data_IF_324633835138
#
_entry.id   IF_324633835138
#
_cell.length_a   1.000
_cell.length_b   1.000
_cell.length_c   1.000
_cell.angle_alpha   90.00
_cell.angle_beta   90.00
_cell.angle_gamma   90.00
#
_symmetry.space_group_name_H-M   'P 1'
#
loop_
_entity.id
_entity.type
_entity.pdbx_description
1 polymer ?
#
# COMPACT_ATOMS: atom_id res chain seq x y z
N UNK A 1 18.66 12.96 -14.46
CA UNK A 1 18.02 11.96 -13.96
C UNK A 1 19.09 10.68 -14.08
N UNK A 2 19.13 9.91 -13.35
CA UNK A 2 20.02 8.62 -13.47
C UNK A 2 18.80 7.53 -13.34
N UNK A 3 19.38 6.01 -13.93
CA UNK A 3 18.76 4.83 -14.20
C UNK A 3 19.76 4.07 -13.45
N UNK A 4 18.70 3.45 -12.28
CA UNK A 4 19.83 1.96 -11.98
C UNK A 4 18.83 0.53 -12.10
N UNK A 5 19.67 -0.41 -12.64
CA UNK A 5 18.86 -1.35 -12.58
C UNK A 5 18.12 -2.22 -11.42
N UNK A 6 17.45 -2.40 -10.66
CA UNK A 6 17.28 -3.08 -9.31
C UNK A 6 17.50 -4.24 -9.28
N UNK A 7 16.39 -5.17 -10.16
CA UNK A 7 16.65 -6.51 -10.76
C UNK A 7 15.62 -6.78 -12.16
N UNK A 8 15.49 -8.44 -12.23
CA UNK A 8 15.03 -8.72 -13.41
C UNK A 8 13.98 -7.92 -14.04
N UNK A 9 12.71 -7.04 -13.25
CA UNK A 9 11.60 -6.32 -13.49
C UNK A 9 11.27 -5.12 -13.08
N UNK A 10 12.67 -4.72 -12.82
CA UNK A 10 12.56 -3.35 -12.01
C UNK A 10 13.81 -2.45 -12.06
N UNK A 11 13.59 -1.23 -12.52
CA UNK A 11 14.57 0.20 -12.49
C UNK A 11 13.96 1.17 -11.37
N UNK A 12 15.15 1.51 -10.96
CA UNK A 12 14.98 3.23 -10.37
C UNK A 12 15.37 4.12 -10.86
N UNK A 13 14.90 5.00 -10.82
CA UNK A 13 14.69 6.28 -11.48
C UNK A 13 15.36 7.10 -10.59
N UNK A 14 16.41 7.93 -10.74
CA UNK A 14 16.69 8.96 -9.22
C UNK A 14 16.54 10.52 -10.09
N UNK A 15 16.10 11.14 -9.38
CA UNK A 15 15.52 13.23 -9.70
C UNK A 15 16.43 13.83 -8.72
N UNK A 16 16.28 14.81 -9.22
CA UNK A 16 17.09 16.25 -8.42
C UNK A 16 16.18 16.80 -7.16
N UNK A 17 15.12 16.59 -7.55
CA UNK A 17 13.95 17.01 -6.41
C UNK A 17 12.62 16.19 -6.33
N UNK A 18 11.87 16.52 -5.59
CA UNK A 18 10.35 15.89 -5.29
C UNK A 18 9.49 16.47 -6.46
N UNK A 19 9.67 17.78 -6.34
CA UNK A 19 8.92 18.56 -7.79
C UNK A 19 9.19 17.87 -9.03
N UNK A 20 10.67 17.58 -9.16
CA UNK A 20 10.70 16.15 -10.79
C UNK A 20 9.92 14.94 -10.48
N UNK A 21 10.45 14.70 -9.55
CA UNK A 21 9.55 13.00 -9.19
C UNK A 21 8.27 13.26 -9.25
N UNK A 22 7.37 14.02 -8.90
CA UNK A 22 5.62 14.01 -8.98
C UNK A 22 5.87 14.55 -10.36
N UNK A 23 6.65 15.26 -11.31
CA UNK A 23 6.18 15.95 -12.20
C UNK A 23 6.52 14.68 -13.99
N UNK A 24 7.93 13.59 -12.79
CA UNK A 24 7.90 12.49 -14.24
C UNK A 24 6.92 11.41 -13.73
N UNK A 25 6.45 11.27 -12.26
CA UNK A 25 5.44 10.09 -11.94
C UNK A 25 4.19 10.78 -12.61
N UNK A 26 3.64 11.65 -13.27
CA UNK A 26 2.35 12.00 -13.65
C UNK A 26 2.79 11.70 -15.40
N UNK A 27 4.05 12.70 -15.84
CA UNK A 27 4.79 12.28 -17.25
C UNK A 27 4.29 10.77 -17.76
N UNK A 28 4.80 10.05 -16.78
CA UNK A 28 4.59 8.46 -16.94
C UNK A 28 3.19 8.38 -17.05
N UNK A 29 2.33 8.46 -16.21
CA UNK A 29 1.03 7.79 -16.03
C UNK A 29 0.06 8.32 -17.24
N UNK A 30 0.25 9.53 -17.43
CA UNK A 30 -0.52 9.79 -19.12
C UNK A 30 0.29 9.39 -20.11
N UNK A 31 1.12 8.68 -20.76
CA UNK A 31 2.03 8.09 -21.48
C UNK A 31 1.22 6.53 -21.77
N UNK A 32 1.02 6.06 -20.36
CA UNK A 32 0.01 4.99 -20.41
C UNK A 32 1.09 3.85 -21.29
N UNK A 33 2.09 3.51 -20.88
CA UNK A 33 2.83 2.71 -20.98
C UNK A 33 2.73 1.28 -20.91
N UNK A 34 1.98 0.05 -22.22
CA UNK A 34 1.50 -0.86 -21.27
C UNK A 34 2.28 -1.55 -20.95
N UNK A 35 3.93 -1.90 -20.86
CA UNK A 35 4.44 -2.45 -20.49
C UNK A 35 5.35 -2.25 -19.04
N UNK A 36 4.63 -0.97 -18.16
CA UNK A 36 4.78 -0.47 -17.02
C UNK A 36 3.56 -1.27 -15.82
N UNK A 37 3.82 -2.21 -15.33
CA UNK A 37 3.02 -2.96 -14.59
C UNK A 37 2.76 -1.66 -13.23
N UNK A 38 3.93 -1.37 -12.42
CA UNK A 38 3.76 -0.59 -11.48
C UNK A 38 4.56 0.52 -11.29
N UNK A 39 4.00 1.86 -10.61
CA UNK A 39 5.35 2.61 -10.56
C UNK A 39 4.87 3.54 -8.95
N UNK A 40 6.04 3.07 -8.19
CA UNK A 40 6.29 3.68 -6.72
C UNK A 40 6.90 4.84 -6.19
N UNK A 41 6.26 5.69 -6.35
CA UNK A 41 7.12 7.70 -6.28
C UNK A 41 7.58 7.72 -4.76
N UNK A 42 8.73 7.66 -4.25
CA UNK A 42 9.44 8.87 -3.07
C UNK A 42 10.09 10.24 -3.36
N UNK A 43 11.22 10.11 -2.51
CA UNK A 43 11.04 11.68 -2.25
C UNK A 43 12.09 12.25 -3.31
N UNK A 44 12.57 11.52 -4.32
CA UNK A 44 13.91 11.98 -5.24
C UNK A 44 14.23 10.66 -6.09
N UNK A 45 13.38 9.64 -5.95
CA UNK A 45 12.98 8.52 -6.63
C UNK A 45 12.23 7.75 -7.12
N UNK A 46 11.71 6.86 -8.53
CA UNK A 46 10.88 6.70 -8.67
C UNK A 46 11.19 4.64 -9.11
N UNK A 47 10.33 4.15 -8.80
CA UNK A 47 10.63 2.58 -8.76
C UNK A 47 9.99 2.15 -9.98
N UNK A 48 9.84 1.54 -11.18
CA UNK A 48 9.11 1.43 -12.02
C UNK A 48 9.36 -0.31 -12.03
N UNK A 49 8.06 -0.72 -12.21
CA UNK A 49 7.99 -2.11 -12.32
C UNK A 49 7.64 -2.28 -13.35
N UNK A 50 7.94 -3.15 -14.72
CA UNK A 50 7.82 -3.32 -16.05
C UNK A 50 8.00 -4.98 -16.23
N UNK A 51 7.22 -5.42 -17.50
CA UNK A 51 7.44 -6.43 -17.95
C UNK A 51 8.60 -7.02 -18.94
N UNK A 52 9.79 -7.91 -18.18
CA UNK A 52 10.72 -7.83 -18.86
C UNK A 52 10.65 -8.53 -20.20
N UNK A 53 9.13 -9.61 -20.30
CA UNK A 53 9.44 -10.49 -21.60
C UNK A 53 8.32 -9.48 -22.73
N UNK A 54 8.17 -8.47 -22.29
CA UNK A 54 7.68 -7.01 -23.60
C UNK A 54 8.75 -6.37 -23.91
N UNK A 55 9.19 -5.84 -22.60
CA UNK A 55 10.14 -5.07 -22.69
C UNK A 55 11.73 -5.07 -22.50
N UNK A 56 12.85 -4.76 -22.73
CA UNK A 56 13.70 -4.77 -22.13
C UNK A 56 14.02 -3.68 -21.23
N UNK A 57 14.89 -3.52 -20.05
CA UNK A 57 15.45 -2.70 -19.14
C UNK A 57 16.14 -1.44 -20.24
N UNK A 58 16.48 -1.85 -21.18
CA UNK A 58 17.36 -0.28 -22.56
C UNK A 58 16.70 -0.02 -23.37
N UNK A 59 15.20 -0.76 -23.71
CA UNK A 59 14.15 -0.01 -24.69
C UNK A 59 13.44 1.12 -23.67
N UNK A 60 13.26 0.37 -22.64
CA UNK A 60 12.06 1.61 -21.54
C UNK A 60 12.98 2.64 -21.14
N UNK A 61 13.96 2.44 -20.50
CA UNK A 61 14.78 3.69 -20.26
C UNK A 61 14.95 4.58 -21.73
N UNK A 62 15.50 4.21 -22.82
CA UNK A 62 15.02 5.02 -23.64
C UNK A 62 13.35 6.06 -24.10
N UNK A 63 12.31 5.42 -23.90
CA UNK A 63 11.40 5.60 -23.63
C UNK A 63 10.92 6.84 -22.67
N UNK A 64 12.19 6.46 -21.60
CA UNK A 64 11.46 6.89 -20.25
C UNK A 64 12.24 8.47 -20.29
N UNK A 65 13.47 8.25 -21.17
CA UNK A 65 14.22 9.73 -21.15
C UNK A 65 13.78 10.82 -22.06
N UNK A 66 12.64 10.39 -22.96
CA UNK A 66 12.19 10.80 -24.45
C UNK A 66 10.58 11.73 -23.94
N UNK A 67 10.33 11.11 -22.34
CA UNK A 67 9.12 11.45 -22.15
C UNK A 67 9.46 12.96 -21.81
N UNK A 68 8.42 13.46 -22.56
CA UNK A 68 8.53 15.46 -22.23
C UNK A 68 7.30 15.38 -20.58
N UNK A 69 8.19 16.35 -19.83
CA UNK A 69 8.04 16.98 -18.35
C UNK A 69 7.16 18.06 -19.11
N UNK A 70 6.20 18.12 -19.06
CA UNK A 70 4.83 19.17 -19.53
C UNK A 70 4.63 20.32 -18.16
N UNK A 71 5.51 20.90 -18.05
CA UNK A 71 5.41 21.70 -16.49
C UNK A 71 3.62 21.72 -16.12
N UNK A 72 3.81 20.92 -15.39
CA UNK A 72 2.62 20.38 -14.50
C UNK A 72 1.65 21.70 -15.15
N UNK A 73 0.47 21.13 -15.81
CA UNK A 73 -0.75 21.64 -15.47
C UNK A 73 -1.31 20.56 -14.32
N UNK A 74 -1.14 21.53 -13.18
CA UNK A 74 -1.73 21.23 -12.29
C UNK A 74 -3.01 20.39 -11.97
N UNK A 75 -2.67 19.16 -12.14
CA UNK A 75 -4.48 18.71 -11.97
C UNK A 75 -4.92 18.89 -10.92
N UNK A 76 -6.15 19.50 -11.18
CA UNK A 76 -7.36 20.70 -9.52
C UNK A 76 -6.52 20.12 -8.72
N UNK A 77 -5.93 20.56 -7.54
CA UNK A 77 -5.19 19.55 -6.67
C UNK A 77 -6.03 19.77 -5.32
N UNK A 78 -6.30 18.62 -5.25
CA UNK A 78 -7.70 18.98 -4.49
C UNK A 78 -7.08 19.13 -2.87
N UNK A 79 -7.52 20.05 -2.19
CA UNK A 79 -7.09 20.76 -1.11
C UNK A 79 -8.11 19.86 -0.12
N UNK A 80 -7.46 19.15 0.55
CA UNK A 80 -7.84 18.14 1.36
C UNK A 80 -7.77 19.12 2.80
N UNK A 81 -8.74 19.15 3.50
CA UNK A 81 -8.45 19.89 4.89
C UNK A 81 -8.39 18.73 5.64
N UNK A 82 -7.57 18.46 6.84
CA UNK A 82 -7.37 17.82 8.06
C UNK A 82 -7.63 18.51 9.23
N UNK A 83 -8.32 18.52 10.11
CA UNK A 83 -8.85 18.73 11.51
C UNK A 83 -8.27 18.14 12.53
N UNK A 84 -7.32 18.90 13.48
CA UNK A 84 -6.19 18.44 14.45
C UNK A 84 -6.87 18.88 15.72
N UNK A 85 -6.66 17.78 16.91
CA UNK A 85 -6.48 17.97 17.78
C UNK A 85 -5.12 18.46 18.31
N UNK A 86 -4.62 19.58 17.95
CA UNK A 86 -3.00 19.52 19.06
C UNK A 86 -2.53 19.44 20.73
N UNK A 87 -2.98 18.41 20.70
CA UNK A 87 -2.88 18.14 22.08
C UNK A 87 -1.57 16.67 21.79
N UNK A 88 -0.73 16.89 21.17
CA UNK A 88 0.00 15.05 21.03
C UNK A 88 1.17 15.34 22.04
N UNK A 89 1.54 14.30 22.19
CA UNK A 89 2.56 13.93 23.84
C UNK A 89 4.09 15.11 23.27
N UNK A 90 4.10 15.24 22.24
CA UNK A 90 5.54 15.28 21.87
C UNK A 90 5.32 17.28 21.47
N UNK A 91 4.48 17.72 21.56
CA UNK A 91 4.29 19.27 21.14
C UNK A 91 5.11 20.05 21.86
N UNK A 92 5.06 19.72 23.09
CA UNK A 92 6.13 20.41 23.53
C UNK A 92 7.65 20.16 23.67
N UNK A 93 7.85 19.24 23.66
CA UNK A 93 9.69 18.72 23.05
C UNK A 93 10.08 19.20 21.66
N UNK A 94 9.02 19.33 20.52
CA UNK A 94 9.11 20.03 19.26
C UNK A 94 9.04 21.18 19.55
N UNK A 95 8.54 22.15 20.34
CA UNK A 95 8.89 22.98 20.64
C UNK A 95 9.88 23.66 21.28
N UNK A 96 10.40 22.85 21.84
CA UNK A 96 11.60 22.73 22.57
C UNK A 96 12.81 22.74 21.75
N UNK A 97 13.16 21.75 20.73
CA UNK A 97 13.64 21.37 19.51
C UNK A 97 14.16 22.25 18.66
N UNK A 98 12.99 23.19 18.60
CA UNK A 98 13.00 24.09 17.29
C UNK A 98 13.28 25.18 18.10
N UNK A 99 12.94 25.80 19.24
CA UNK A 99 13.46 27.26 20.30
C UNK A 99 12.05 27.87 20.00
N UNK A 100 10.64 27.67 19.59
CA UNK A 100 9.92 28.62 19.68
C UNK A 100 8.55 27.70 20.77
N UNK A 101 7.19 28.44 20.40
CA UNK A 101 6.73 28.49 21.66
C UNK A 101 5.65 26.85 21.30
N UNK A 102 4.89 26.19 21.90
CA UNK A 102 3.92 25.02 21.25
C UNK A 102 2.75 25.72 20.43
N UNK A 103 2.57 26.90 20.89
CA UNK A 103 1.46 28.09 19.65
C UNK A 103 1.99 28.37 18.15
N UNK A 104 3.48 28.44 18.67
CA UNK A 104 3.89 29.07 17.13
C UNK A 104 4.46 27.83 16.62
N UNK A 105 4.28 26.30 16.98
CA UNK A 105 4.46 25.32 16.39
C UNK A 105 3.02 25.04 15.44
N UNK A 106 2.23 25.15 16.40
CA UNK A 106 0.19 25.29 15.93
C UNK A 106 0.43 26.12 14.83
N UNK A 107 0.65 27.28 15.14
CA UNK A 107 0.27 28.26 13.89
C UNK A 107 1.15 27.60 12.63
N UNK A 108 2.46 27.72 12.83
CA UNK A 108 3.45 27.57 11.34
C UNK A 108 2.71 25.80 10.64
N UNK A 109 2.37 24.83 11.62
CA UNK A 109 1.84 23.45 10.73
C UNK A 109 0.34 24.47 10.26
N UNK A 110 -0.66 25.30 10.94
CA UNK A 110 -1.54 25.71 10.39
C UNK A 110 -1.49 26.25 9.00
N UNK A 111 -0.80 27.50 9.57
CA UNK A 111 -0.62 28.08 8.30
C UNK A 111 0.17 27.96 6.46
N UNK A 112 1.15 26.27 6.91
CA UNK A 112 1.63 26.03 5.71
C UNK A 112 0.17 24.77 4.66
N UNK A 113 1.31 24.95 3.50
CA UNK A 113 -0.36 23.86 2.76
C UNK A 113 0.97 23.08 2.20
N UNK A 114 0.61 21.73 2.76
CA UNK A 114 1.33 20.70 2.08
C UNK A 114 0.90 19.89 1.06
N UNK A 115 1.83 19.23 0.61
CA UNK A 115 2.05 18.45 -0.46
C UNK A 115 1.92 17.23 -0.42
N UNK A 116 1.67 15.96 -0.50
CA UNK A 116 1.78 14.27 -0.89
C UNK A 116 2.63 14.18 -1.50
N UNK A 117 4.06 13.86 -0.96
CA UNK A 117 4.75 13.50 -1.37
C UNK A 117 4.85 12.59 -2.00
N UNK A 118 4.70 11.57 -1.35
CA UNK A 118 4.33 10.19 -1.86
C UNK A 118 3.63 9.65 -0.36
N UNK A 119 3.39 8.24 -0.73
CA UNK A 119 2.69 7.06 0.13
C UNK A 119 3.60 5.82 0.30
N UNK A 120 3.60 5.21 1.54
CA UNK A 120 4.04 4.01 1.89
C UNK A 120 4.08 3.88 3.28
N UNK A 121 5.57 3.10 3.58
CA UNK A 121 5.29 2.52 5.09
C UNK A 121 4.10 1.60 5.88
N UNK A 122 3.01 2.25 5.45
CA UNK A 122 1.94 1.23 5.70
C UNK A 122 0.49 2.22 4.95
N UNK A 123 -0.63 1.22 4.45
CA UNK A 123 -1.51 1.60 3.72
C UNK A 123 -2.53 2.81 4.25
N UNK A 124 -2.20 3.98 3.22
CA UNK A 124 -2.96 4.97 3.32
C UNK A 124 -1.99 6.09 4.16
N UNK A 125 -0.91 5.66 4.65
CA UNK A 125 0.23 6.53 5.50
C UNK A 125 1.03 7.44 4.34
N UNK A 126 1.03 9.03 4.31
CA UNK A 126 1.23 10.07 3.14
C UNK A 126 2.56 10.62 3.94
N UNK A 127 3.43 10.74 3.09
CA UNK A 127 4.68 11.96 3.63
C UNK A 127 3.81 13.43 2.79
N UNK A 128 4.26 14.20 3.78
CA UNK A 128 3.42 15.76 3.46
C UNK A 128 4.65 16.43 3.92
N UNK A 129 4.81 17.22 2.85
CA UNK A 129 5.84 18.49 2.36
C UNK A 129 5.59 19.71 2.14
N UNK A 130 5.38 20.85 2.70
CA UNK A 130 5.54 22.36 2.59
C UNK A 130 6.53 22.86 1.62
N UNK A 131 6.38 23.64 0.82
CA UNK A 131 7.23 24.46 -0.18
C UNK A 131 8.26 24.60 0.22
N UNK A 132 8.31 25.23 1.55
CA UNK A 132 9.47 25.77 2.34
C UNK A 132 9.14 25.12 3.72
N UNK A 133 10.17 24.30 3.96
CA UNK A 133 9.89 24.05 5.54
C UNK A 133 10.19 24.46 6.46
N UNK A 134 9.30 25.13 7.55
CA UNK A 134 9.43 25.80 8.23
C UNK A 134 9.44 25.19 9.85
N UNK A 135 9.49 23.93 9.71
CA UNK A 135 8.91 22.98 10.85
C UNK A 135 9.96 21.81 10.74
N UNK A 136 11.23 21.64 10.98
CA UNK A 136 12.60 20.67 10.62
C UNK A 136 12.44 20.11 11.89
N UNK A 137 12.03 19.00 11.94
CA UNK A 137 12.35 18.41 13.63
C UNK A 137 12.67 16.83 13.58
N UNK A 138 14.04 16.35 14.05
CA UNK A 138 14.31 15.34 14.05
C UNK A 138 13.45 14.20 14.67
N UNK A 139 13.52 12.88 13.98
CA UNK A 139 13.00 11.96 14.82
C UNK A 139 13.62 11.51 16.13
N UNK A 140 12.91 11.23 16.86
CA UNK A 140 13.12 10.02 18.26
C UNK A 140 14.42 9.28 17.99
N UNK A 141 15.41 9.41 19.30
CA UNK A 141 16.47 8.54 19.11
C UNK A 141 15.88 6.80 19.31
N UNK A 142 14.87 6.61 20.03
CA UNK A 142 14.05 5.62 20.11
C UNK A 142 12.89 5.57 19.55
N UNK A 143 12.70 4.73 18.53
CA UNK A 143 11.02 4.95 18.40
C UNK A 143 10.19 4.23 19.01
N UNK A 144 9.16 4.76 19.49
CA UNK A 144 7.77 4.22 19.84
C UNK A 144 7.26 2.48 19.18
N UNK A 145 7.10 1.89 19.99
CA UNK A 145 6.54 0.67 19.83
C UNK A 145 4.88 0.32 19.37
N UNK A 146 4.24 1.51 20.10
CA UNK A 146 3.02 1.91 19.34
C UNK A 146 2.49 3.38 19.21
N UNK A 147 1.83 3.85 18.37
CA UNK A 147 1.91 4.99 17.88
C UNK A 147 -0.08 4.94 17.15
N UNK A 148 -1.01 5.42 18.20
CA UNK A 148 -2.50 5.44 17.87
C UNK A 148 -2.62 5.25 16.30
N UNK A 149 -3.42 5.29 15.55
CA UNK A 149 -4.04 5.83 14.52
C UNK A 149 -4.70 6.78 14.77
N UNK A 150 -4.86 7.96 13.52
CA UNK A 150 -4.81 9.08 13.32
C UNK A 150 -3.64 9.97 14.32
N UNK A 151 -2.91 9.79 14.76
CA UNK A 151 -1.93 10.48 15.55
C UNK A 151 -1.01 11.46 14.46
N UNK A 152 -1.28 12.73 14.43
CA UNK A 152 -0.26 13.77 13.74
C UNK A 152 1.25 13.75 13.81
N UNK A 153 2.29 13.22 13.15
CA UNK A 153 3.89 13.19 13.61
C UNK A 153 4.66 14.13 12.33
N UNK A 154 5.35 14.37 12.98
CA UNK A 154 6.79 15.30 12.50
C UNK A 154 8.05 14.47 12.20
N UNK A 155 8.81 14.79 11.34
CA UNK A 155 10.39 14.20 10.92
C UNK A 155 10.90 14.77 9.80
N UNK A 156 12.02 15.11 10.15
CA UNK A 156 12.81 15.93 9.19
C UNK A 156 11.88 17.35 8.69
N UNK A 157 11.86 17.21 7.43
CA UNK A 157 11.17 18.10 6.55
C UNK A 157 9.40 17.58 6.55
N UNK A 158 9.29 16.41 7.26
CA UNK A 158 7.75 16.12 6.36
C UNK A 158 6.92 16.02 7.88
N UNK A 159 5.93 16.12 7.41
CA UNK A 159 4.73 16.19 8.34
C UNK A 159 3.32 14.93 7.88
N UNK A 160 3.00 14.01 8.17
CA UNK A 160 2.39 12.94 8.30
C UNK A 160 1.19 12.25 8.90
N UNK A 161 -0.02 11.74 8.93
CA UNK A 161 -0.82 10.88 9.70
C UNK A 161 -0.81 9.75 9.76
N UNK A 162 -1.01 8.84 10.57
CA UNK A 162 -0.84 7.50 10.84
C UNK A 162 -2.30 6.75 10.86
N UNK A 163 -1.71 5.76 9.42
CA UNK A 163 -3.32 5.38 9.59
C UNK A 163 -3.99 4.59 10.36
N UNK A 164 -3.19 3.58 10.76
CA UNK A 164 -3.49 2.20 11.44
C UNK A 164 -2.51 2.59 13.17
N UNK A 165 -2.70 1.54 13.56
CA UNK A 165 -1.54 1.37 14.86
C UNK A 165 -0.44 0.75 14.31
N UNK A 166 0.91 1.44 14.69
CA UNK A 166 1.99 1.02 14.25
C UNK A 166 2.90 1.32 15.01
N UNK A 167 4.40 0.76 14.98
CA UNK A 167 5.35 1.41 15.69
C UNK A 167 6.29 2.94 15.16
N UNK A 168 6.91 3.36 14.96
CA UNK A 168 7.49 4.31 14.45
C UNK A 168 8.17 5.69 15.57
N UNK A 169 8.97 6.71 14.92
CA UNK A 169 10.37 7.48 15.79
C UNK A 169 9.35 8.92 15.52
N UNK A 170 8.49 9.11 14.68
CA UNK A 170 7.90 10.78 14.36
C UNK A 170 7.53 11.75 15.80
N UNK A 171 7.78 12.75 15.93
CA UNK A 171 7.04 13.49 17.06
C UNK A 171 6.07 13.69 16.93
N UNK A 172 5.43 13.42 18.03
CA UNK A 172 3.60 13.53 17.94
C UNK A 172 3.10 14.98 18.23
N UNK A 173 2.66 15.88 17.64
CA UNK A 173 2.46 17.13 17.60
C UNK A 173 0.51 17.08 18.14
N UNK A 174 -0.38 16.27 17.29
CA UNK A 174 -1.86 16.29 17.56
C UNK A 174 -2.41 14.85 16.93
N UNK A 175 -3.58 14.97 17.21
CA UNK A 175 -4.46 13.64 16.87
C UNK A 175 -5.86 14.14 15.69
N UNK A 176 -5.96 13.43 14.66
CA UNK A 176 -7.24 13.76 13.89
C UNK A 176 -8.48 13.00 13.95
N UNK A 177 -9.44 12.68 13.88
CA UNK A 177 -10.72 11.41 13.43
C UNK A 177 -10.63 11.27 12.41
N UNK A 178 -10.01 11.87 11.18
CA UNK A 178 -10.05 10.90 10.09
C UNK A 178 -9.52 10.33 9.76
N UNK A 179 -10.24 9.21 9.57
CA UNK A 179 -9.80 7.89 9.06
C UNK A 179 -8.82 8.28 7.91
N UNK A 180 -7.47 8.24 7.61
CA UNK A 180 -6.76 8.05 6.84
C UNK A 180 -6.44 6.56 5.67
N UNK A 181 -7.08 5.89 5.85
CA UNK A 181 -7.46 3.77 5.36
C UNK A 181 -8.68 3.77 5.51
N UNK A 182 -9.84 3.60 4.94
CA UNK A 182 -11.15 3.32 5.12
C UNK A 182 -11.58 2.22 3.88
N UNK A 183 -11.74 0.87 3.88
CA UNK A 183 -11.68 0.04 2.99
C UNK A 183 -13.69 0.06 2.71
N UNK A 184 -14.29 0.95 3.58
CA UNK A 184 -16.13 1.20 2.97
C UNK A 184 -15.96 2.30 2.13
N UNK A 185 -14.90 3.24 1.69
CA UNK A 185 -14.88 4.03 0.58
C UNK A 185 -14.48 3.46 -0.47
N UNK A 186 -14.78 4.07 -1.80
CA UNK A 186 -14.45 3.89 -3.34
C UNK A 186 -12.85 4.15 -2.88
N UNK A 187 -12.18 4.75 -2.89
CA UNK A 187 -11.15 4.72 -2.99
C UNK A 187 -10.81 4.87 -1.47
N UNK A 188 -9.87 3.80 -0.80
CA UNK A 188 -9.74 3.18 0.58
C UNK A 188 -8.82 5.03 1.18
N UNK A 189 -7.36 5.11 0.29
CA UNK A 189 -6.58 6.05 1.02
C UNK A 189 -7.24 7.57 1.54
N UNK A 190 -6.83 8.26 1.67
CA UNK A 190 -7.55 9.31 2.29
C UNK A 190 -6.75 10.92 1.12
N UNK A 191 -5.34 10.20 1.31
CA UNK A 191 -4.06 11.00 0.66
C UNK A 191 -4.36 10.26 -0.80
N UNK A 192 -3.63 10.53 -1.47
CA UNK A 192 -2.86 10.37 -2.54
C UNK A 192 -1.68 11.10 -2.99
N UNK A 193 -0.69 10.75 -4.04
CA UNK A 193 0.32 11.28 -4.02
C UNK A 193 -0.16 12.53 -4.94
N UNK A 194 0.20 13.94 -4.88
CA UNK A 194 -0.66 14.92 -5.78
C UNK A 194 -1.43 15.83 -4.86
N UNK A 195 -2.05 15.22 -4.25
CA UNK A 195 -2.72 16.55 -3.11
C UNK A 195 -2.66 16.95 -2.42
N UNK A 196 -3.58 18.38 -2.25
CA UNK A 196 -2.63 19.27 -1.89
C UNK A 196 -3.59 19.11 0.31
N UNK A 197 -2.96 19.37 1.01
CA UNK A 197 -3.29 19.15 2.31
C UNK A 197 -3.04 20.38 3.09
N UNK A 198 -4.38 21.03 4.12
CA UNK A 198 -4.50 21.64 5.02
C UNK A 198 -4.49 21.61 6.62
N UNK A 199 -3.82 21.76 6.92
CA UNK A 199 -3.83 21.20 8.84
C UNK A 199 -4.88 22.26 9.10
N UNK A 200 -6.08 22.33 10.25
CA UNK A 200 -6.58 23.54 10.72
C UNK A 200 -6.79 22.26 12.27
N UNK A 201 -6.86 23.23 13.02
CA UNK A 201 -6.74 23.52 14.83
C UNK A 201 -8.58 24.00 15.06
N UNK A 202 -8.81 22.80 15.35
CA UNK A 202 -9.89 22.24 15.72
C UNK A 202 -10.40 22.89 16.91
N UNK A 203 -9.80 23.67 17.40
CA UNK A 203 -9.89 24.87 18.76
C UNK A 203 -10.50 26.28 18.39
N UNK A 204 -9.96 26.37 17.12
CA UNK A 204 -10.15 27.38 16.50
C UNK A 204 -11.62 28.29 15.83
N UNK A 205 -11.84 26.76 15.17
CA UNK A 205 -12.94 26.80 14.17
C UNK A 205 -13.64 25.63 13.92
N UNK A 206 -14.80 25.37 13.59
CA UNK A 206 -15.73 24.24 13.45
C UNK A 206 -15.47 23.83 11.81
N UNK A 207 -14.61 22.80 11.55
CA UNK A 207 -14.00 22.77 10.18
C UNK A 207 -15.48 21.56 9.72
N UNK A 208 -15.08 21.76 8.18
CA UNK A 208 -15.93 20.64 7.55
C UNK A 208 -15.47 20.15 6.48
N UNK A 209 -15.20 18.87 6.26
CA UNK A 209 -14.38 17.90 5.74
C UNK A 209 -15.23 17.24 4.84
N UNK A 210 -14.71 17.23 2.99
CA UNK A 210 -14.98 16.10 2.11
C UNK A 210 -14.03 14.60 2.59
N UNK A 211 -15.32 13.78 2.45
CA UNK A 211 -14.53 12.78 2.58
C UNK A 211 -14.87 12.02 1.13
N UNK A 212 -14.04 10.97 1.09
CA UNK A 212 -14.29 10.20 -0.21
C UNK A 212 -15.68 9.28 -0.16
N UNK A 213 -15.97 9.28 -1.38
CA UNK A 213 -17.57 8.37 -1.29
C UNK A 213 -17.71 7.05 -0.69
N UNK A 214 -18.38 6.50 -0.23
CA UNK A 214 -18.71 5.19 0.42
C UNK A 214 -18.88 4.45 -0.88
N UNK A 215 -18.50 3.28 -0.82
CA UNK A 215 -19.05 1.95 -1.70
C UNK A 215 -20.48 1.82 -1.84
N UNK A 216 -21.29 1.55 -2.37
CA UNK A 216 -22.87 0.81 -2.39
C UNK A 216 -22.42 -0.55 -1.86
N UNK A 217 -22.95 -0.72 -0.83
CA UNK A 217 -23.53 -1.99 -0.21
C UNK A 217 -23.33 -3.47 -0.74
N UNK A 218 -22.34 -3.96 -1.56
CA UNK A 218 -22.87 -5.35 -1.90
C UNK A 218 -23.68 -5.98 -1.00
N UNK A 219 -24.82 -6.81 -1.58
CA UNK A 219 -25.64 -7.66 -0.86
C UNK A 219 -24.13 -8.58 -0.69
N UNK A 220 -24.91 -9.06 0.54
CA UNK A 220 -24.02 -10.39 1.27
C UNK A 220 -24.80 -11.90 0.00
N UNK A 221 -23.51 -11.87 -0.31
CA UNK A 221 -23.66 -13.38 -0.90
C UNK A 221 -24.55 -14.68 0.00
N UNK A 222 -25.47 -15.12 -0.69
CA UNK A 222 -26.37 -16.18 0.07
C UNK A 222 -25.31 -17.47 0.24
N UNK A 223 -24.75 -18.17 1.02
CA UNK A 223 -23.51 -19.21 1.46
C UNK A 223 -24.39 -20.78 1.70
N UNK A 224 -24.69 -21.48 1.02
CA UNK A 224 -24.97 -22.75 1.33
C UNK A 224 -24.31 -23.19 1.36
N UNK A 225 -24.46 -24.20 3.48
CA UNK A 225 -23.74 -24.62 4.12
C UNK A 225 -22.88 -25.89 3.48
N UNK A 226 -23.87 -26.26 3.00
CA UNK A 226 -24.00 -27.96 2.43
C UNK A 226 -23.31 -28.00 1.31
N UNK A 227 -22.86 -26.85 0.57
CA UNK A 227 -21.77 -26.73 -0.58
C UNK A 227 -20.29 -26.86 -0.32
N UNK A 228 -19.19 -27.20 -0.90
CA UNK A 228 -17.60 -26.64 -0.82
C UNK A 228 -16.82 -27.52 0.53
N UNK A 229 -15.91 -26.73 0.85
CA UNK A 229 -15.20 -27.65 2.03
C UNK A 229 -15.13 -26.95 3.39
N UNK A 230 -15.26 -27.46 4.17
CA UNK A 230 -15.07 -27.42 5.52
C UNK A 230 -13.53 -27.90 6.02
N UNK A 231 -13.23 -26.51 7.09
CA UNK A 231 -11.65 -26.21 7.10
C UNK A 231 -11.77 -27.13 8.81
N UNK A 232 -11.49 -27.79 8.86
CA UNK A 232 -10.58 -28.66 10.03
C UNK A 232 -10.06 -28.07 10.46
N UNK A 233 -8.67 -27.84 9.94
CA UNK A 233 -7.49 -27.01 10.53
C UNK A 233 -6.95 -26.40 9.47
N UNK A 234 -6.77 -25.01 9.69
CA UNK A 234 -5.82 -24.40 8.52
C UNK A 234 -4.17 -24.46 8.64
N UNK A 235 -4.03 -24.70 9.27
CA UNK A 235 -2.50 -25.32 9.34
C UNK A 235 -1.65 -23.81 9.98
N UNK A 236 -0.30 -23.74 9.70
CA UNK A 236 0.36 -22.55 10.37
C UNK A 236 0.15 -21.37 9.34
N UNK A 237 -0.09 -21.55 8.36
CA UNK A 237 -0.73 -20.27 7.51
C UNK A 237 -1.30 -20.77 5.97
N UNK A 238 -2.52 -20.19 6.11
CA UNK A 238 -3.21 -20.55 4.77
C UNK A 238 -3.86 -19.39 4.32
N UNK A 239 -3.64 -18.71 3.52
CA UNK A 239 -4.38 -17.60 2.62
C UNK A 239 -4.85 -17.57 1.46
N UNK A 240 -6.57 -17.29 0.99
CA UNK A 240 -6.53 -17.02 -0.26
C UNK A 240 -5.38 -15.92 -0.87
N UNK A 241 -5.25 -16.57 -2.06
CA UNK A 241 -4.20 -15.40 -3.44
C UNK A 241 -4.98 -15.48 -4.29
N UNK A 242 -4.20 -13.76 -5.20
CA UNK A 242 -4.60 -14.18 -6.37
C UNK A 242 -3.24 -13.81 -7.28
N UNK A 243 -3.70 -12.54 -8.11
CA UNK A 243 -2.84 -11.99 -8.55
C UNK A 243 -1.54 -11.03 -8.08
N UNK A 244 -2.48 -10.49 -6.77
CA UNK A 244 -2.29 -9.49 -5.74
C UNK A 244 -2.79 -8.38 -6.28
N UNK A 245 -2.11 -6.97 -6.00
CA UNK A 245 -2.77 -5.69 -5.84
C UNK A 245 -1.64 -5.05 -6.48
N UNK A 246 -1.48 -5.20 -7.62
CA UNK A 246 -1.01 -4.47 -8.63
C UNK A 246 -1.45 -2.88 -9.04
N UNK A 247 -0.68 -1.86 -9.01
CA UNK A 247 -1.53 -0.74 -9.15
C UNK A 247 -1.59 0.26 -7.94
N UNK A 248 -2.22 -0.77 -6.85
CA UNK A 248 -2.46 -0.38 -5.38
C UNK A 248 -0.93 0.62 -4.74
N UNK A 249 -0.09 0.23 -5.06
CA UNK A 249 1.35 0.68 -4.40
C UNK A 249 0.99 2.16 -4.24
N UNK A 250 0.50 3.27 -4.95
CA UNK A 250 0.28 4.54 -4.89
C UNK A 250 -0.35 5.21 -4.02
N UNK A 251 -1.24 3.65 -3.19
CA UNK A 251 -2.02 4.03 -1.75
C UNK A 251 -0.98 3.47 -0.60
N UNK A 252 0.34 2.81 -0.93
CA UNK A 252 1.32 2.36 0.50
C UNK A 252 1.03 0.92 0.15
N UNK A 253 -0.25 -0.02 -0.32
CA UNK A 253 -0.41 -1.61 -0.10
C UNK A 253 -0.08 -1.65 -1.19
N UNK A 254 0.93 -2.86 -0.45
CA UNK A 254 2.17 -3.83 -0.87
C UNK A 254 1.12 -4.56 -2.06
N UNK A 255 2.20 -5.79 -2.94
CA UNK A 255 1.87 -6.25 -4.06
C UNK A 255 0.88 -7.02 -3.72
N UNK A 256 1.28 -8.15 -3.12
CA UNK A 256 0.58 -9.62 -1.95
C UNK A 256 0.65 -10.03 -3.33
N UNK A 257 -0.77 -11.04 -3.69
CA UNK A 257 -0.88 -11.66 -4.45
C UNK A 257 -0.09 -13.41 -4.09
N UNK A 258 0.06 -14.34 -4.54
CA UNK A 258 0.48 -15.58 -4.51
C UNK A 258 2.23 -15.65 -4.65
N UNK A 259 2.99 -16.18 -3.42
CA UNK A 259 4.17 -15.98 -3.72
C UNK A 259 5.02 -16.94 -4.86
N UNK A 260 3.79 -17.86 -5.51
CA UNK A 260 4.88 -18.56 -6.73
C UNK A 260 2.94 -18.41 -7.16
N UNK A 261 3.34 -17.73 -7.99
CA UNK A 261 2.41 -17.32 -9.07
C UNK A 261 2.20 -18.89 -10.41
N UNK A 262 3.29 -19.23 -10.42
CA UNK A 262 3.86 -19.86 -11.69
C UNK A 262 2.72 -21.76 -11.10
N UNK A 263 2.83 -21.48 -9.38
CA UNK A 263 2.19 -22.40 -9.24
C UNK A 263 0.90 -22.30 -9.13
N UNK A 264 0.09 -21.14 -8.59
CA UNK A 264 -1.09 -20.86 -8.66
C UNK A 264 -1.59 -21.01 -10.11
N UNK A 265 -1.43 -20.97 -10.96
CA UNK A 265 -1.97 -20.38 -12.33
C UNK A 265 -1.27 -22.21 -12.65
N UNK A 266 -1.00 -22.95 -11.92
CA UNK A 266 -0.95 -24.35 -12.79
C UNK A 266 -1.94 -25.22 -12.60
N UNK A 267 -2.33 -24.73 -10.31
CA UNK A 267 -3.15 -25.73 -10.01
C UNK A 267 -5.01 -24.98 -11.02
N UNK A 268 -4.96 -23.70 -11.02
CA UNK A 268 -6.18 -23.70 -11.58
C UNK A 268 -6.31 -23.96 -12.99
N UNK A 269 -5.15 -24.14 -13.80
CA UNK A 269 -5.43 -24.90 -15.24
C UNK A 269 -5.36 -26.60 -15.16
N UNK A 270 -5.15 -26.68 -14.31
CA UNK A 270 -5.59 -28.65 -13.98
C UNK A 270 -7.10 -29.02 -13.66
N UNK A 271 -8.08 -27.77 -13.21
CA UNK A 271 -9.07 -28.05 -12.73
C UNK A 271 -10.19 -26.87 -13.71
N UNK A 272 -9.96 -26.28 -14.59
CA UNK A 272 -10.18 -25.69 -16.03
C UNK A 272 -10.79 -24.48 -15.45
N UNK A 273 -9.55 -23.65 -14.00
CA UNK A 273 -10.20 -22.21 -14.25
C UNK A 273 -9.45 -21.12 -14.64
N UNK A 274 -9.80 -20.09 -14.78
CA UNK A 274 -8.88 -18.68 -15.44
C UNK A 274 -7.87 -18.80 -14.42
N UNK A 275 -6.31 -19.11 -14.62
CA UNK A 275 -5.03 -18.53 -14.30
C UNK A 275 -5.29 -17.95 -12.92
N UNK A 276 -5.84 -16.70 -13.16
CA UNK A 276 -5.36 -15.79 -12.17
C UNK A 276 -6.70 -15.63 -11.01
N UNK A 277 -7.55 -16.94 -11.13
CA UNK A 277 -8.80 -16.96 -10.12
C UNK A 277 -7.97 -17.29 -8.54
N UNK A 278 -8.53 -16.75 -7.43
CA UNK A 278 -8.10 -16.92 -6.16
C UNK A 278 -8.21 -18.21 -5.94
N UNK A 279 -7.03 -18.74 -5.36
CA UNK A 279 -7.06 -20.06 -4.72
C UNK A 279 -6.24 -19.95 -3.40
N UNK A 280 -6.02 -21.34 -2.30
CA UNK A 280 -5.33 -21.51 -1.18
C UNK A 280 -3.89 -21.84 -1.62
N UNK A 281 -3.18 -20.66 -1.08
CA UNK A 281 -1.80 -20.90 -1.01
C UNK A 281 -1.87 -20.93 0.27
N UNK A 282 -0.73 -22.59 1.09
CA UNK A 282 -0.82 -23.15 1.66
C UNK A 282 0.78 -22.94 2.25
N UNK A 283 1.36 -22.20 3.28
CA UNK A 283 2.42 -22.14 3.83
C UNK A 283 2.75 -23.00 4.85
N UNK A 284 4.24 -24.00 4.65
CA UNK A 284 4.08 -25.26 5.86
C UNK A 284 3.24 -26.22 6.34
N UNK A 285 1.76 -26.27 5.52
CA UNK A 285 1.30 -27.92 5.24
C UNK A 285 0.54 -27.05 6.49
N UNK A 286 -0.16 -28.80 6.96
CA UNK A 286 -1.40 -28.29 8.41
C UNK A 286 -2.41 -28.37 8.12
N UNK A 287 -2.81 -27.90 6.39
CA UNK A 287 -4.22 -27.77 6.18
C UNK A 287 -5.00 -29.11 5.96
N UNK A 288 -6.26 -29.15 6.32
CA UNK A 288 -6.71 -29.98 6.56
C UNK A 288 -8.10 -29.88 6.10
N UNK A 289 -8.93 -30.16 5.15
CA UNK A 289 -10.59 -30.19 4.52
C UNK A 289 -11.36 -31.17 4.73
N UNK A 290 -12.24 -30.74 4.63
CA UNK A 290 -13.68 -32.17 4.12
C UNK A 290 -14.17 -31.45 3.43
N UNK A 291 -14.29 -31.63 2.63
CA UNK A 291 -15.43 -32.07 1.49
C UNK A 291 -16.56 -32.52 1.64
N UNK A 292 -17.46 -31.35 1.34
CA UNK A 292 -18.86 -32.12 1.45
C UNK A 292 -19.87 -32.29 0.70
N UNK A 293 -19.14 -32.34 -0.41
CA UNK A 293 -19.71 -32.48 -2.01
C UNK A 293 -18.72 -33.22 -2.69
N UNK A 294 -19.05 -33.82 -3.94
CA UNK A 294 -17.87 -34.22 -4.87
C UNK A 294 -17.12 -33.29 -5.32
N UNK A 295 -15.98 -33.11 -5.43
CA UNK A 295 -15.34 -32.00 -5.72
C UNK A 295 -13.71 -32.45 -6.63
N UNK A 296 -13.25 -31.58 -7.52
CA UNK A 296 -11.70 -31.51 -8.11
C UNK A 296 -11.23 -30.58 -7.47
N UNK A 297 -9.95 -31.19 -6.73
CA UNK A 297 -9.04 -30.09 -6.92
C UNK A 297 -7.55 -30.64 -7.15
N UNK A 298 -7.34 -29.73 -7.38
CA UNK A 298 -5.27 -29.63 -7.85
C UNK A 298 -4.25 -29.27 -6.86
N UNK A 299 -3.46 -29.34 -6.62
CA UNK A 299 -2.43 -29.00 -6.14
C UNK A 299 -1.01 -29.19 -6.67
N UNK A 300 -0.44 -27.85 -6.51
CA UNK A 300 0.95 -27.50 -7.45
C UNK A 300 1.74 -26.67 -6.34
N UNK A 301 2.69 -26.52 -6.45
CA UNK A 301 4.40 -25.97 -5.87
C UNK A 301 5.51 -26.75 -5.20
N UNK A 302 5.60 -26.89 -4.36
CA UNK A 302 6.22 -27.44 -3.52
C UNK A 302 6.12 -28.33 -3.16
N UNK A 303 6.66 -29.65 -3.09
CA UNK A 303 6.70 -31.22 -2.73
C UNK A 303 6.28 -30.97 -1.03
N UNK A 304 4.60 -31.76 -1.22
CA UNK A 304 4.16 -31.60 0.13
C UNK A 304 3.31 -33.48 0.05
N UNK A 305 3.47 -34.15 1.20
CA UNK A 305 2.78 -35.30 1.68
C UNK A 305 1.34 -34.85 1.66
N UNK A 306 0.55 -35.66 0.39
CA UNK A 306 -0.94 -35.03 0.37
C UNK A 306 -1.46 -36.90 1.18
N UNK A 307 -2.52 -36.39 1.80
CA UNK A 307 -3.14 -37.79 2.62
C UNK A 307 -5.04 -37.36 1.97
N UNK A 308 -5.70 -38.43 1.62
CA UNK A 308 -7.03 -38.42 1.20
C UNK A 308 -7.69 -39.42 2.46
N UNK A 309 -8.47 -39.10 3.27
CA UNK A 309 -8.85 -40.73 3.88
C UNK A 309 -10.25 -40.00 3.38
N UNK A 310 -11.32 -41.72 2.95
CA UNK A 310 -12.09 -41.32 2.65
C UNK A 310 -13.20 -41.93 3.73
N UNK A 311 -14.27 -41.68 3.88
CA UNK A 311 -15.79 -41.95 4.86
C UNK A 311 -15.36 -43.33 5.26
N UNK A 312 -15.12 -44.07 4.77
CA UNK A 312 -14.96 -45.70 4.97
C UNK A 312 -13.74 -46.00 5.66
N UNK A 313 -12.92 -44.96 6.04
CA UNK A 313 -11.73 -45.16 7.14
C UNK A 313 -10.05 -45.41 6.37
N UNK A 314 -10.55 -45.69 5.10
CA UNK A 314 -9.20 -45.87 4.08
C UNK A 314 -8.46 -44.74 3.65
N UNK A 315 -6.94 -44.57 4.01
CA UNK A 315 -6.39 -43.79 3.95
C UNK A 315 -5.59 -44.00 2.16
N UNK A 316 -5.83 -43.17 1.16
CA UNK A 316 -5.00 -42.98 -0.61
C UNK A 316 -4.17 -41.94 0.32
N UNK A 317 -3.08 -42.93 -0.18
CA UNK A 317 -1.37 -41.58 -0.28
C UNK A 317 -1.72 -41.82 -1.79
N UNK A 318 -1.29 -40.23 -1.75
CA UNK A 318 -0.88 -39.85 -3.22
C UNK A 318 0.41 -39.16 -2.81
N UNK A 319 1.93 -40.14 -3.30
CA UNK A 319 3.10 -40.06 -3.33
C UNK A 319 3.73 -39.28 -4.68
N UNK A 320 4.15 -38.50 -4.83
CA UNK A 320 5.22 -37.89 -5.79
C UNK A 320 4.10 -37.12 -6.96
N UNK A 321 4.41 -35.57 -6.97
CA UNK A 321 4.59 -35.07 -8.13
C UNK A 321 6.09 -34.72 -8.60
N UNK A 322 6.90 -35.99 -8.45
CA UNK A 322 8.41 -36.10 -9.23
C UNK A 322 8.42 -35.81 -10.11
N UNK A 323 8.52 -34.53 -11.14
CA UNK A 323 9.39 -34.36 -12.51
C UNK A 323 10.50 -33.66 -12.18
N UNK A 324 12.03 -33.71 -12.58
CA UNK A 324 13.10 -33.32 -12.91
C UNK A 324 13.16 -32.27 -13.40
#
# INVERSE_FOLDING_TARGET
MRFLPVNLSHILVELTSLKETLAFYEAIKQANIAEIEDIVPAAKTLLIQYVPWLITAKELVAILRNIEIKAIAMRQSHLLTIPVHYQGEDLHEVAELLGITATEVIRRHTEQTYQVAFTGFAPGFAYLIADKTELYVPRRKTPRTRIPAGSVGLAGEFSGVYPQQSPGGWQLIGTTEIKMWDLSREQPAFLLPGDTVQFVDVQKAPVTVSLPEKKQSINALSFNKDKGLYVISAGLQTLFQDEGRLGAASMGVSASGALDKCALHAANRLVGNPPSLAALEITQGGLILKAQQDCVIALSGADCTISLKQTTGDIAFFFYLSNY
#
